data_IF_622208579091
#
_entry.id   IF_622208579091
#
_cell.length_a   1.000
_cell.length_b   1.000
_cell.length_c   1.000
_cell.angle_alpha   90.00
_cell.angle_beta   90.00
_cell.angle_gamma   90.00
#
_symmetry.space_group_name_H-M   'P 1'
#
loop_
_entity.id
_entity.type
_entity.pdbx_description
1 polymer ?
#
# COMPACT_ATOMS: atom_id res chain seq x y z
N UNK A 1 -30.16 -10.70 16.74
CA UNK A 1 -30.94 -9.36 16.94
C UNK A 1 -30.11 -8.34 16.92
N UNK A 2 -29.86 -7.74 15.78
CA UNK A 2 -29.04 -6.60 14.93
C UNK A 2 -27.85 -5.77 16.00
N UNK A 3 -26.53 -5.80 15.68
CA UNK A 3 -26.10 -4.92 16.93
C UNK A 3 -26.17 -3.36 17.12
N UNK A 4 -26.94 -2.57 16.30
CA UNK A 4 -27.61 -1.73 16.41
C UNK A 4 -28.92 -1.23 17.54
N UNK A 5 -29.47 -2.68 17.73
CA UNK A 5 -30.26 -2.99 18.70
C UNK A 5 -30.36 -2.12 20.12
N UNK A 6 -29.00 -2.57 20.57
CA UNK A 6 -28.58 -2.45 21.85
C UNK A 6 -28.85 -0.42 21.97
N UNK A 7 -28.57 0.46 20.84
CA UNK A 7 -28.59 1.81 20.89
C UNK A 7 -29.50 2.40 20.27
N UNK A 8 -29.45 3.75 20.84
CA UNK A 8 -30.32 4.85 19.59
C UNK A 8 -29.78 5.32 19.01
N UNK A 9 -29.88 5.06 17.32
CA UNK A 9 -28.86 5.53 17.08
C UNK A 9 -29.39 6.99 16.28
N UNK A 10 -30.96 7.46 16.35
CA UNK A 10 -31.58 8.86 16.53
C UNK A 10 -31.33 9.92 17.42
N UNK A 11 -31.32 9.08 18.88
CA UNK A 11 -30.60 10.11 20.16
C UNK A 11 -29.09 10.19 19.62
N UNK A 12 -28.35 9.31 19.39
CA UNK A 12 -26.92 10.14 18.87
C UNK A 12 -27.02 10.85 18.32
N UNK A 13 -27.41 10.68 16.67
CA UNK A 13 -27.63 11.95 15.98
C UNK A 13 -28.15 12.82 15.92
N UNK A 14 -29.33 13.20 16.92
CA UNK A 14 -29.51 14.16 17.40
C UNK A 14 -28.64 15.13 18.36
N UNK A 15 -27.87 14.24 19.15
CA UNK A 15 -26.91 14.72 19.81
C UNK A 15 -25.78 15.14 20.04
N UNK A 16 -25.38 14.94 18.33
CA UNK A 16 -23.85 14.81 17.73
C UNK A 16 -23.13 14.37 18.09
N UNK A 17 -22.82 13.37 19.04
CA UNK A 17 -21.98 12.99 19.89
C UNK A 17 -21.94 11.54 20.03
N UNK A 18 -21.10 10.83 20.16
CA UNK A 18 -20.83 9.08 20.82
C UNK A 18 -19.86 9.37 21.76
N UNK A 19 -20.48 8.81 23.19
CA UNK A 19 -19.87 8.38 24.52
C UNK A 19 -19.70 7.89 24.52
N UNK A 20 -18.49 7.05 25.61
CA UNK A 20 -18.28 6.01 25.85
C UNK A 20 -19.52 4.98 26.52
N UNK A 21 -20.55 5.00 27.02
CA UNK A 21 -21.50 4.19 27.21
C UNK A 21 -22.45 3.86 25.70
N UNK A 22 -21.97 4.92 24.89
CA UNK A 22 -23.00 4.02 23.59
C UNK A 22 -22.07 3.09 22.85
N UNK A 23 -20.71 3.29 23.20
CA UNK A 23 -20.00 2.33 22.60
C UNK A 23 -19.74 1.18 23.19
N UNK A 24 -19.86 1.28 24.49
CA UNK A 24 -19.80 -0.01 25.28
C UNK A 24 -21.23 -0.48 25.21
N UNK A 25 -22.36 -0.43 24.90
CA UNK A 25 -23.61 -0.94 24.62
C UNK A 25 -23.64 -1.57 23.06
N UNK A 26 -22.99 -0.55 22.06
CA UNK A 26 -22.31 -1.59 19.92
C UNK A 26 -21.63 -2.61 21.00
N UNK A 27 -20.58 -2.69 21.54
CA UNK A 27 -19.68 -3.83 21.80
C UNK A 27 -19.75 -4.64 22.20
N UNK A 28 -20.96 -4.59 23.14
CA UNK A 28 -21.88 -5.87 24.08
C UNK A 28 -22.36 -6.43 22.83
N UNK A 29 -23.42 -5.83 22.27
CA UNK A 29 -24.12 -6.17 21.25
C UNK A 29 -23.25 -6.97 20.13
N UNK A 30 -22.10 -6.45 19.39
CA UNK A 30 -21.67 -6.94 18.86
C UNK A 30 -20.73 -8.36 19.31
N UNK A 31 -20.37 -8.73 20.41
CA UNK A 31 -19.58 -10.03 20.91
C UNK A 31 -21.23 -10.54 21.20
N UNK A 32 -22.21 -10.36 21.01
CA UNK A 32 -23.73 -11.60 21.27
C UNK A 32 -23.96 -11.92 19.68
N UNK A 33 -23.89 -11.41 18.89
CA UNK A 33 -25.00 -11.46 17.54
C UNK A 33 -23.55 -11.89 16.50
N UNK A 34 -22.10 -11.02 16.36
CA UNK A 34 -21.15 -11.35 16.18
C UNK A 34 -21.02 -11.20 14.58
N UNK A 35 -22.53 -10.52 14.24
CA UNK A 35 -22.69 -10.34 12.56
C UNK A 35 -23.61 -8.80 12.38
N UNK A 36 -22.67 -8.63 11.15
CA UNK A 36 -23.31 -7.02 10.43
C UNK A 36 -23.88 -7.21 9.19
N UNK A 37 -25.06 -6.73 9.23
CA UNK A 37 -25.61 -6.47 7.67
C UNK A 37 -25.15 -5.18 7.06
N UNK A 38 -25.41 -5.24 5.96
CA UNK A 38 -24.99 -3.84 5.12
C UNK A 38 -25.85 -2.50 5.52
N UNK A 39 -26.98 -3.10 6.11
CA UNK A 39 -27.62 -1.72 6.31
C UNK A 39 -27.26 -1.12 7.66
N UNK A 40 -26.45 -2.06 8.00
CA UNK A 40 -26.11 -1.78 9.91
C UNK A 40 -24.70 -1.02 9.70
N UNK A 41 -23.88 -1.63 8.66
CA UNK A 41 -22.91 -0.98 8.09
C UNK A 41 -22.85 0.37 7.57
N UNK A 42 -23.96 0.80 6.67
CA UNK A 42 -24.26 2.01 6.08
C UNK A 42 -24.68 2.91 7.33
N UNK A 43 -25.08 2.51 8.61
CA UNK A 43 -25.90 3.35 10.08
C UNK A 43 -24.77 3.55 10.42
N UNK A 44 -23.78 2.60 10.67
CA UNK A 44 -22.35 2.83 11.50
C UNK A 44 -21.38 4.15 10.78
N UNK A 45 -21.56 3.81 9.61
CA UNK A 45 -20.84 5.30 8.75
C UNK A 45 -21.20 6.66 9.30
N UNK A 46 -22.55 6.19 9.01
CA UNK A 46 -23.77 7.44 9.30
C UNK A 46 -23.60 8.08 10.47
N UNK A 47 -23.34 7.13 11.67
CA UNK A 47 -22.84 7.99 13.09
C UNK A 47 -21.78 8.27 13.11
N UNK A 48 -20.58 8.00 12.44
CA UNK A 48 -19.49 8.50 12.39
C UNK A 48 -19.89 10.06 11.81
N UNK A 49 -20.47 9.72 10.57
CA UNK A 49 -20.08 11.20 9.94
C UNK A 49 -20.94 12.00 11.08
N UNK A 50 -22.25 11.87 11.41
CA UNK A 50 -22.95 13.18 11.85
C UNK A 50 -22.84 13.41 13.36
N UNK A 51 -21.58 12.77 13.90
CA UNK A 51 -20.92 13.12 15.36
C UNK A 51 -19.42 13.81 15.03
N UNK A 52 -19.86 14.89 15.46
CA UNK A 52 -18.21 15.46 15.61
C UNK A 52 -17.38 15.28 17.04
N UNK A 53 -18.15 14.99 17.87
CA UNK A 53 -17.54 14.66 19.37
C UNK A 53 -17.55 13.41 19.74
N UNK A 54 -16.36 12.63 19.02
CA UNK A 54 -16.39 10.98 19.63
C UNK A 54 -15.83 10.75 20.32
N UNK A 55 -16.00 9.83 21.64
CA UNK A 55 -15.06 8.81 22.35
C UNK A 55 -14.12 8.21 21.70
N UNK A 56 -12.97 8.61 22.35
CA UNK A 56 -11.44 7.96 21.39
C UNK A 56 -11.89 6.64 21.38
N UNK A 57 -12.54 5.47 22.06
CA UNK A 57 -13.04 4.35 22.23
C UNK A 57 -13.51 3.65 20.80
N UNK A 58 -14.72 4.83 20.20
CA UNK A 58 -15.28 4.81 18.97
C UNK A 58 -14.34 4.72 18.02
N UNK A 59 -13.27 5.03 17.71
CA UNK A 59 -12.42 5.02 16.52
C UNK A 59 -12.00 3.29 16.36
N UNK A 60 -11.77 3.04 17.28
CA UNK A 60 -11.47 1.41 17.60
C UNK A 60 -12.61 0.58 17.09
N UNK A 61 -13.75 0.91 18.15
CA UNK A 61 -14.52 0.25 17.83
C UNK A 61 -15.29 0.16 16.12
N UNK A 62 -15.39 1.18 15.77
CA UNK A 62 -15.83 1.44 14.14
C UNK A 62 -14.59 0.62 13.15
N UNK A 63 -13.70 0.70 13.73
CA UNK A 63 -12.75 -0.08 12.31
C UNK A 63 -12.59 -1.32 12.87
N UNK A 64 -13.11 -2.07 13.94
CA UNK A 64 -13.11 -3.13 13.84
C UNK A 64 -14.28 -3.69 13.41
N UNK A 65 -15.54 -3.06 13.58
CA UNK A 65 -16.91 -3.52 13.37
C UNK A 65 -16.73 -3.75 11.40
N UNK A 66 -16.16 -2.36 11.15
CA UNK A 66 -16.39 -2.29 9.54
C UNK A 66 -15.17 -3.22 9.13
N UNK A 67 -14.31 -3.47 9.70
CA UNK A 67 -13.23 -4.82 8.99
C UNK A 67 -13.70 -6.23 8.97
N UNK A 68 -14.49 -6.43 10.66
CA UNK A 68 -14.98 -7.77 10.20
C UNK A 68 -16.01 -7.87 9.48
N UNK A 69 -16.71 -6.89 9.23
CA UNK A 69 -18.10 -6.59 8.21
C UNK A 69 -17.82 -7.24 6.56
N UNK A 70 -16.39 -6.25 6.55
CA UNK A 70 -16.18 -6.10 4.95
C UNK A 70 -15.40 -7.58 4.66
N UNK A 71 -13.97 -7.71 5.82
CA UNK A 71 -13.09 -8.92 5.25
C UNK A 71 -13.71 -10.30 5.77
N UNK A 72 -14.09 -10.63 6.80
CA UNK A 72 -14.83 -11.50 7.65
C UNK A 72 -16.08 -12.25 7.44
N UNK A 73 -17.40 -11.47 6.79
CA UNK A 73 -18.54 -11.70 6.52
C UNK A 73 -18.68 -11.38 5.29
N UNK A 74 -18.71 -10.31 4.65
CA UNK A 74 -18.90 -10.15 3.18
C UNK A 74 -18.09 -11.36 2.60
N UNK A 75 -18.81 -11.99 1.68
CA UNK A 75 -18.75 -13.28 0.75
C UNK A 75 -18.10 -12.50 -0.50
N UNK A 76 -16.57 -12.98 -0.71
CA UNK A 76 -16.03 -14.58 -0.37
C UNK A 76 -15.66 -13.99 1.20
N UNK A 77 -15.36 -14.46 2.07
CA UNK A 77 -14.84 -14.65 3.53
C UNK A 77 -13.09 -14.13 3.20
N UNK A 78 -12.57 -13.54 4.04
CA UNK A 78 -11.31 -12.71 3.89
C UNK A 78 -10.26 -12.24 2.49
N UNK A 79 -11.80 -12.41 1.43
CA UNK A 79 -11.37 -12.12 0.06
C UNK A 79 -12.21 -10.53 -0.23
N UNK A 80 -11.38 -9.40 -0.55
CA UNK A 80 -12.27 -8.02 -1.43
C UNK A 80 -12.53 -8.06 -2.50
N UNK A 81 -13.94 -8.17 -2.63
CA UNK A 81 -14.43 -8.00 -4.52
C UNK A 81 -14.19 -6.30 -5.11
N UNK A 82 -14.15 -5.82 -6.26
CA UNK A 82 -14.22 -4.72 -6.91
C UNK A 82 -15.48 -3.83 -6.40
N UNK A 83 -16.57 -5.07 -6.11
CA UNK A 83 -17.76 -3.99 -5.46
C UNK A 83 -17.63 -3.32 -4.37
N UNK A 84 -16.72 -4.56 -3.36
CA UNK A 84 -16.54 -4.31 -1.63
C UNK A 84 -15.49 -3.07 -1.34
N UNK A 85 -14.41 -2.85 -2.41
CA UNK A 85 -13.66 -1.61 -2.55
C UNK A 85 -14.28 -0.41 -2.95
N UNK A 86 -15.17 -0.43 -4.17
CA UNK A 86 -16.05 0.68 -4.99
C UNK A 86 -16.95 1.17 -3.29
N UNK A 87 -17.56 0.32 -2.66
CA UNK A 87 -18.53 1.28 -1.64
C UNK A 87 -17.83 1.01 -0.68
N UNK A 88 -16.42 0.75 0.12
CA UNK A 88 -15.35 0.97 1.27
C UNK A 88 -15.25 2.94 0.60
N UNK A 89 -14.57 2.72 -0.46
CA UNK A 89 -13.89 4.30 -1.26
C UNK A 89 -14.84 5.29 -1.19
N UNK A 90 -16.16 4.74 -1.71
CA UNK A 90 -17.51 5.82 -1.53
C UNK A 90 -18.00 6.10 -0.04
N UNK A 91 -17.80 5.49 0.92
CA UNK A 91 -17.89 5.46 1.71
C UNK A 91 -17.38 6.33 2.64
N UNK A 92 -15.66 6.11 2.79
CA UNK A 92 -14.38 6.78 3.25
C UNK A 92 -13.95 8.08 2.68
N UNK A 93 -14.15 8.50 1.18
CA UNK A 93 -13.76 9.46 0.76
C UNK A 93 -15.00 10.28 0.15
N UNK A 94 -14.34 11.55 0.06
CA UNK A 94 -15.09 12.87 -0.18
C UNK A 94 -13.79 13.12 -1.49
N UNK A 95 -14.70 13.23 -2.81
CA UNK A 95 -14.07 13.70 -4.15
C UNK A 95 -12.49 13.38 -4.59
N UNK A 96 -12.79 11.80 -3.47
CA UNK A 96 -11.28 10.78 -3.79
C UNK A 96 -10.46 11.06 -2.59
N UNK A 97 -10.78 11.99 -1.65
CA UNK A 97 -10.00 12.37 -0.70
C UNK A 97 -10.72 12.05 0.86
N UNK A 98 -9.57 10.98 1.65
CA UNK A 98 -10.35 11.11 2.99
C UNK A 98 -9.80 12.07 3.69
N UNK A 99 -10.95 12.47 4.59
CA UNK A 99 -10.34 13.77 5.44
C UNK A 99 -10.60 13.52 6.78
N UNK A 100 -10.83 12.39 7.44
CA UNK A 100 -10.39 11.83 8.56
C UNK A 100 -9.68 10.71 8.75
N UNK A 101 -8.67 10.73 10.15
CA UNK A 101 -7.92 9.72 10.89
C UNK A 101 -8.59 8.57 10.76
N UNK A 102 -9.63 8.21 11.21
CA UNK A 102 -10.33 7.55 11.61
C UNK A 102 -11.05 6.12 10.13
N UNK A 103 -11.18 7.21 9.35
CA UNK A 103 -11.48 6.50 7.92
C UNK A 103 -10.18 5.71 7.41
N UNK A 104 -8.59 6.65 7.22
CA UNK A 104 -7.19 5.78 7.14
C UNK A 104 -7.42 5.24 7.86
N UNK A 105 -7.32 5.10 8.94
CA UNK A 105 -6.90 3.97 9.81
C UNK A 105 -7.82 2.77 9.23
N UNK A 106 -8.88 2.86 9.12
CA UNK A 106 -10.19 2.08 9.00
C UNK A 106 -9.55 1.12 7.13
N UNK A 107 -9.29 2.06 6.00
CA UNK A 107 -8.79 1.42 5.24
C UNK A 107 -7.29 0.53 5.02
N UNK A 108 -6.25 1.22 5.76
CA UNK A 108 -5.32 0.59 6.31
C UNK A 108 -5.43 -0.59 7.19
N UNK A 109 -6.36 -0.47 8.22
CA UNK A 109 -6.61 -2.19 8.81
C UNK A 109 -7.76 -2.85 7.86
N UNK A 110 -8.34 -2.72 7.24
CA UNK A 110 -8.95 -3.47 5.56
C UNK A 110 -7.96 -4.00 4.83
N UNK A 111 -6.99 -3.35 4.84
CA UNK A 111 -5.96 -3.97 3.40
C UNK A 111 -5.41 -4.93 4.34
N UNK A 112 -4.98 -4.68 5.23
CA UNK A 112 -3.59 -5.88 6.62
C UNK A 112 -4.75 -7.06 6.67
N UNK A 113 -5.55 -6.88 6.92
CA UNK A 113 -6.50 -7.74 7.47
C UNK A 113 -6.98 -8.92 6.32
N UNK A 114 -7.27 -8.33 5.47
CA UNK A 114 -7.51 -9.06 3.68
C UNK A 114 -6.50 -9.95 3.18
N UNK A 115 -7.08 -11.19 2.91
CA UNK A 115 -6.11 -12.17 2.26
C UNK A 115 -5.63 -11.74 0.97
N UNK A 116 -6.80 -11.14 0.42
CA UNK A 116 -6.52 -9.97 -0.90
C UNK A 116 -7.48 -9.08 -0.86
N UNK A 117 -7.07 -7.86 -1.75
CA UNK A 117 -7.26 -6.68 -1.78
C UNK A 117 -6.71 -6.66 -3.33
N UNK A 118 -8.64 -5.71 -4.06
CA UNK A 118 -8.64 -5.12 -5.49
C UNK A 118 -7.33 -4.24 -5.44
N UNK A 119 -6.80 -3.98 -6.70
CA UNK A 119 -5.80 -3.16 -7.16
C UNK A 119 -6.03 -1.70 -6.96
N UNK A 120 -7.37 -1.50 -7.40
CA UNK A 120 -8.09 -0.02 -7.16
C UNK A 120 -8.37 0.17 -5.48
N UNK A 121 -8.72 -0.25 -4.79
CA UNK A 121 -8.02 0.05 -3.35
C UNK A 121 -7.14 0.09 -2.89
N UNK A 122 -5.82 -0.67 -3.37
CA UNK A 122 -4.56 -0.35 -2.98
C UNK A 122 -3.95 0.51 -3.40
N UNK A 123 -4.32 1.04 -4.64
CA UNK A 123 -3.78 2.28 -5.70
C UNK A 123 -4.15 3.66 -5.09
N UNK A 124 -6.23 3.38 -4.90
CA UNK A 124 -6.65 4.74 -3.52
C UNK A 124 -5.84 4.52 -2.74
N UNK A 125 -5.16 3.85 -1.72
CA UNK A 125 -4.58 4.13 -0.75
C UNK A 125 -3.14 4.58 -0.97
N UNK A 126 -2.85 4.10 -1.81
CA UNK A 126 -1.17 4.97 -1.89
C UNK A 126 -1.48 6.00 -2.70
N UNK A 127 -2.78 6.64 -3.33
CA UNK A 127 -2.85 7.93 -4.00
C UNK A 127 -3.11 9.05 -3.03
N UNK A 128 -3.62 8.15 -1.45
CA UNK A 128 -3.77 9.00 -0.05
C UNK A 128 -2.45 9.27 0.55
N UNK A 129 -1.41 8.43 0.36
CA UNK A 129 -0.28 8.77 0.81
C UNK A 129 0.84 9.61 0.02
N UNK A 130 0.22 9.82 -1.53
CA UNK A 130 0.72 10.14 -2.40
C UNK A 130 0.54 12.30 -2.44
N UNK A 131 -0.93 12.10 -1.66
CA UNK A 131 -1.67 13.47 -1.56
C UNK A 131 -1.44 14.06 -0.54
N UNK A 132 -0.95 13.06 0.21
CA UNK A 132 -0.36 14.09 1.64
C UNK A 132 1.07 14.32 1.78
N UNK A 133 1.85 13.62 0.85
CA UNK A 133 3.22 13.68 0.71
C UNK A 133 3.02 15.41 -0.70
N UNK A 134 2.36 15.05 -1.24
CA UNK A 134 2.84 16.07 -2.57
C UNK A 134 2.22 17.82 -2.03
N UNK A 135 0.73 17.67 -1.64
CA UNK A 135 0.15 18.95 -1.18
C UNK A 135 0.64 19.04 1.10
N UNK A 136 1.21 17.84 1.68
CA UNK A 136 1.69 18.56 2.80
C UNK A 136 0.61 18.30 3.70
N UNK A 137 -0.80 18.20 2.81
CA UNK A 137 -2.35 17.83 3.98
C UNK A 137 -2.80 16.77 4.10
N UNK A 138 -3.88 16.63 4.76
CA UNK A 138 -4.42 15.29 4.78
C UNK A 138 -3.97 14.83 6.53
N UNK A 139 -5.02 13.66 6.44
CA UNK A 139 -5.04 12.88 7.93
C UNK A 139 -3.74 12.48 8.15
N UNK A 140 -2.80 12.09 7.38
CA UNK A 140 -1.26 11.73 7.32
C UNK A 140 -0.43 12.87 8.05
N UNK A 141 -0.63 14.27 8.04
CA UNK A 141 -0.13 15.30 8.24
C UNK A 141 -0.76 15.91 9.68
N UNK A 142 -1.91 15.74 9.65
CA UNK A 142 -2.52 16.50 10.83
C UNK A 142 -1.60 16.27 12.02
N UNK A 143 -2.38 17.82 12.53
CA UNK A 143 -1.01 18.00 13.42
C UNK A 143 0.29 18.28 13.34
N UNK A 144 0.79 18.05 12.88
CA UNK A 144 2.27 17.96 11.88
C UNK A 144 2.87 19.12 11.43
N UNK A 145 3.79 19.84 11.26
CA UNK A 145 4.45 20.97 10.19
C UNK A 145 5.16 20.51 9.36
N UNK A 146 4.40 19.75 8.49
CA UNK A 146 5.70 19.11 7.72
C UNK A 146 5.54 19.31 6.14
N UNK A 147 6.97 19.85 5.56
CA UNK A 147 6.83 20.16 3.97
C UNK A 147 6.11 19.82 3.15
N UNK A 148 5.11 19.85 2.30
CA UNK A 148 5.07 19.65 0.71
C UNK A 148 6.56 19.10 0.19
N UNK A 149 6.20 18.19 -0.77
CA UNK A 149 6.77 17.36 -1.37
C UNK A 149 8.01 16.50 -0.72
N UNK A 150 8.09 16.30 0.94
CA UNK A 150 9.38 15.74 1.54
C UNK A 150 8.52 14.41 2.32
N UNK A 151 8.70 13.44 1.96
CA UNK A 151 8.50 11.99 1.99
C UNK A 151 9.05 11.78 3.40
N UNK A 152 7.89 11.46 4.76
CA UNK A 152 8.99 11.11 6.19
C UNK A 152 9.35 9.79 6.65
N UNK A 153 9.84 8.73 7.13
CA UNK A 153 9.86 7.90 7.62
C UNK A 153 8.35 7.26 7.81
N UNK A 154 7.95 7.66 8.47
CA UNK A 154 6.70 7.16 9.50
C UNK A 154 5.50 7.06 7.89
N UNK A 155 5.67 7.54 6.93
CA UNK A 155 5.18 7.46 5.57
C UNK A 155 5.47 6.20 4.55
N UNK A 156 6.88 6.20 4.32
CA UNK A 156 7.58 4.96 3.78
C UNK A 156 6.81 3.78 4.90
N UNK A 157 6.91 3.47 6.08
CA UNK A 157 6.56 3.03 6.76
C UNK A 157 5.02 2.52 6.43
N UNK A 158 4.56 2.88 6.06
CA UNK A 158 2.85 3.53 5.85
C UNK A 158 2.36 2.40 4.42
N UNK A 159 3.81 3.28 3.35
CA UNK A 159 3.48 2.54 2.04
C UNK A 159 4.04 1.11 2.42
N UNK A 160 5.17 0.79 2.81
CA UNK A 160 5.71 -0.50 3.20
C UNK A 160 4.75 -1.36 3.26
N UNK A 161 3.81 -1.48 4.63
CA UNK A 161 2.58 -1.76 5.38
C UNK A 161 1.88 -1.85 4.06
N UNK A 162 1.24 -1.10 3.44
CA UNK A 162 0.25 -0.87 2.21
C UNK A 162 1.09 -2.17 1.29
N UNK A 163 1.86 -1.98 1.20
CA UNK A 163 2.75 -2.88 -0.37
C UNK A 163 2.77 -4.13 -0.06
N UNK A 164 2.99 -4.75 1.60
CA UNK A 164 2.80 -6.10 2.16
C UNK A 164 1.70 -6.71 2.37
N UNK A 165 0.60 -5.96 2.75
CA UNK A 165 -0.69 -6.13 2.93
C UNK A 165 -1.45 -6.81 1.39
N UNK A 166 -0.66 -6.45 0.45
CA UNK A 166 -1.70 -7.00 -1.07
C UNK A 166 -0.15 -7.98 -1.32
N UNK A 167 -0.76 -9.37 -1.37
CA UNK A 167 -0.05 -10.48 -1.73
C UNK A 167 -0.01 -11.44 -1.00
N UNK A 168 -0.57 -11.14 0.06
CA UNK A 168 -0.27 -12.14 0.62
C UNK A 168 -0.60 -13.83 0.27
N UNK A 169 -1.70 -14.10 0.03
CA UNK A 169 -1.99 -15.08 -0.50
C UNK A 169 -1.67 -15.91 -1.54
N UNK A 170 -0.45 -15.28 -2.69
CA UNK A 170 -0.28 -15.15 -3.89
C UNK A 170 1.24 -14.58 -3.91
N UNK A 171 2.16 -14.43 -3.47
CA UNK A 171 3.23 -13.79 -3.89
C UNK A 171 3.19 -13.69 -4.99
N UNK A 172 2.64 -12.49 -5.66
CA UNK A 172 2.38 -11.55 -6.85
C UNK A 172 3.27 -10.44 -6.28
N UNK A 173 4.71 -10.18 -7.41
CA UNK A 173 5.40 -8.95 -7.48
C UNK A 173 4.33 -7.86 -7.48
N UNK A 174 5.22 -6.64 -7.29
CA UNK A 174 4.68 -5.00 -7.44
C UNK A 174 3.85 -4.62 -8.50
N UNK A 175 2.99 -4.72 -8.82
CA UNK A 175 1.82 -4.26 -9.95
C UNK A 175 2.39 -3.37 -10.59
N UNK A 176 1.78 -3.35 -11.93
CA UNK A 176 1.72 -1.78 -12.16
C UNK A 176 0.89 -0.62 -11.60
N UNK A 177 -0.09 -0.52 -11.20
CA UNK A 177 -1.06 0.50 -10.52
C UNK A 177 0.03 0.96 -9.20
N UNK A 178 0.55 0.12 -8.49
CA UNK A 178 1.18 0.05 -7.22
C UNK A 178 2.82 0.77 -7.74
N UNK A 179 3.58 0.13 -9.09
CA UNK A 179 4.80 0.94 -9.26
C UNK A 179 4.70 2.12 -9.39
N UNK A 180 3.11 2.84 -10.55
CA UNK A 180 3.06 4.14 -10.99
C UNK A 180 3.06 4.77 -9.63
N UNK A 181 2.32 4.62 -8.95
CA UNK A 181 2.31 5.60 -7.30
C UNK A 181 3.31 5.74 -6.71
N UNK A 182 4.15 4.85 -6.62
CA UNK A 182 6.05 5.06 -6.31
C UNK A 182 6.28 6.00 -7.40
N UNK A 183 6.55 5.32 -8.74
CA UNK A 183 6.92 6.98 -9.34
C UNK A 183 6.49 7.79 -9.56
N UNK A 184 5.29 8.41 -9.18
CA UNK A 184 4.58 9.71 -9.14
C UNK A 184 4.97 10.34 -7.20
N UNK A 185 5.06 9.61 -6.20
CA UNK A 185 5.77 10.28 -5.43
C UNK A 185 7.06 10.18 -4.88
N UNK A 186 8.06 9.39 -5.76
CA UNK A 186 9.13 10.17 -6.50
C UNK A 186 9.36 11.31 -7.44
N UNK A 187 8.40 11.72 -8.27
CA UNK A 187 8.65 12.66 -9.28
C UNK A 187 8.14 13.85 -8.25
N UNK A 188 7.32 13.96 -7.57
CA UNK A 188 7.04 15.10 -6.59
C UNK A 188 8.23 15.04 -5.53
N UNK A 189 8.61 14.19 -4.89
CA UNK A 189 10.11 14.19 -3.81
C UNK A 189 11.68 14.78 -4.32
N UNK A 190 11.61 14.33 -5.67
CA UNK A 190 12.92 14.34 -6.45
C UNK A 190 13.66 15.60 -6.56
N UNK A 191 12.82 16.43 -6.18
CA UNK A 191 14.04 18.07 -5.62
C UNK A 191 14.23 18.25 -4.26
N UNK A 192 13.90 17.16 -3.45
CA UNK A 192 13.83 17.70 -1.54
C UNK A 192 14.64 16.38 -1.07
N UNK A 193 14.59 16.69 -0.07
CA UNK A 193 15.32 16.28 1.03
C UNK A 193 14.45 14.65 1.27
N UNK A 194 13.94 13.87 0.68
CA UNK A 194 13.29 12.61 0.90
C UNK A 194 13.94 11.76 1.92
N UNK A 195 13.31 11.10 3.05
CA UNK A 195 14.07 10.56 3.81
C UNK A 195 14.73 9.43 3.23
N UNK A 196 15.88 8.62 3.72
CA UNK A 196 16.82 7.32 3.42
C UNK A 196 15.50 6.18 3.19
N UNK A 197 15.53 6.19 3.58
CA UNK A 197 13.65 4.85 3.82
C UNK A 197 13.15 4.53 2.63
N UNK A 198 12.96 6.17 1.88
CA UNK A 198 12.43 6.09 1.23
C UNK A 198 12.94 5.97 -0.36
N UNK A 199 14.48 5.46 -0.74
CA UNK A 199 14.96 5.26 -1.57
C UNK A 199 15.20 3.63 -1.28
N UNK A 200 14.93 3.37 0.10
CA UNK A 200 15.13 1.79 0.10
C UNK A 200 14.12 1.36 -0.63
N UNK A 201 13.25 1.57 -0.19
CA UNK A 201 11.64 1.34 -0.36
C UNK A 201 11.20 0.96 -2.04
N UNK A 202 11.52 2.42 -2.33
CA UNK A 202 11.36 2.20 -4.14
C UNK A 202 12.54 1.55 -4.90
N UNK A 203 13.72 1.74 -4.37
CA UNK A 203 14.50 0.79 -5.50
C UNK A 203 14.29 -0.72 -4.95
N UNK A 204 13.96 -1.33 -4.11
CA UNK A 204 13.36 -2.82 -3.92
C UNK A 204 11.82 -3.03 -4.66
N UNK A 205 11.10 -1.93 -4.57
CA UNK A 205 9.84 -2.68 -5.02
C UNK A 205 10.11 -2.88 -6.53
N UNK A 206 10.66 -1.08 -7.14
CA UNK A 206 10.81 -1.40 -8.53
C UNK A 206 11.58 -2.65 -9.39
N UNK A 207 12.71 -2.64 -8.59
CA UNK A 207 13.98 -3.94 -8.67
C UNK A 207 13.04 -5.38 -9.06
N UNK A 208 12.15 -5.53 -7.22
CA UNK A 208 11.03 -6.61 -7.37
C UNK A 208 9.91 -6.67 -8.96
N UNK A 209 9.54 -5.37 -8.94
CA UNK A 209 9.07 -5.18 -10.63
C UNK A 209 9.78 -5.83 -11.49
N UNK A 210 11.28 -5.46 -11.65
CA UNK A 210 11.75 -5.59 -12.82
C UNK A 210 12.20 -7.10 -12.89
N UNK A 211 12.86 -7.88 -11.81
CA UNK A 211 12.53 -9.03 -11.72
C UNK A 211 11.69 -9.76 -12.27
N UNK A 212 10.34 -10.06 -11.85
CA UNK A 212 9.37 -10.38 -12.30
C UNK A 212 9.15 -10.57 -13.35
N UNK A 213 9.09 -8.98 -13.91
CA UNK A 213 9.06 -9.01 -15.58
C UNK A 213 10.21 -9.71 -16.46
N UNK A 214 10.98 -9.90 -15.87
CA UNK A 214 12.28 -10.54 -16.33
C UNK A 214 12.33 -12.19 -16.36
N UNK A 215 11.36 -12.54 -15.06
CA UNK A 215 10.83 -14.12 -15.40
C UNK A 215 11.22 -14.78 -14.42
N UNK A 216 11.63 -13.99 -13.36
CA UNK A 216 12.27 -14.50 -11.94
C UNK A 216 11.37 -14.97 -10.77
N UNK A 217 10.90 -15.67 -10.45
CA UNK A 217 10.17 -15.74 -9.04
C UNK A 217 10.92 -14.87 -7.91
N UNK A 218 9.91 -13.90 -7.44
CA UNK A 218 9.80 -13.01 -6.11
C UNK A 218 9.58 -13.98 -5.35
N UNK A 219 10.38 -13.55 -4.40
CA UNK A 219 10.23 -14.03 -2.84
C UNK A 219 8.76 -13.26 -2.68
N UNK A 220 8.14 -13.66 -0.90
CA UNK A 220 7.24 -12.86 -0.77
C UNK A 220 7.96 -11.70 0.11
N UNK A 221 6.69 -10.73 -0.62
CA UNK A 221 6.75 -9.26 -0.53
C UNK A 221 7.27 -8.85 0.32
N UNK A 222 6.85 -9.07 1.99
CA UNK A 222 7.74 -8.86 3.06
C UNK A 222 9.37 -9.05 3.22
N UNK A 223 9.75 -10.03 2.65
CA UNK A 223 11.22 -10.33 2.38
C UNK A 223 11.70 -9.65 1.13
N UNK A 224 11.10 -9.47 0.10
CA UNK A 224 11.53 -8.27 -0.35
C UNK A 224 11.91 -7.11 -0.33
N UNK A 225 10.75 -6.45 0.22
CA UNK A 225 10.91 -4.92 0.41
C UNK A 225 11.34 -4.56 2.30
N UNK A 226 11.46 -5.71 2.97
CA UNK A 226 12.32 -5.81 4.12
C UNK A 226 13.04 -4.86 4.28
N UNK A 227 13.06 -3.71 5.33
CA UNK A 227 13.71 -2.68 5.80
C UNK A 227 15.29 -2.90 6.25
N UNK A 228 16.05 -2.57 5.34
CA UNK A 228 17.18 -2.93 5.77
C UNK A 228 18.12 -2.43 6.88
N UNK A 229 18.48 -3.24 7.63
CA UNK A 229 19.35 -3.46 8.98
C UNK A 229 20.67 -2.24 8.61
N UNK A 230 20.61 -1.63 7.34
CA UNK A 230 21.83 -1.31 7.79
C UNK A 230 21.55 0.87 7.71
N UNK A 231 20.13 0.88 7.32
CA UNK A 231 19.68 2.20 7.59
C UNK A 231 19.26 2.17 9.05
N UNK A 232 19.47 1.36 10.12
CA UNK A 232 19.68 1.88 11.55
C UNK A 232 21.09 1.76 11.95
N UNK A 233 22.35 2.01 11.14
CA UNK A 233 23.41 2.27 10.92
C UNK A 233 23.05 3.90 10.68
N UNK A 234 22.84 4.87 11.73
CA UNK A 234 22.87 6.16 11.52
C UNK A 234 23.99 7.10 11.64
N UNK A 235 24.71 7.50 10.59
CA UNK A 235 25.22 8.87 10.03
C UNK A 235 25.15 8.96 8.93
N UNK A 236 25.32 10.25 8.51
CA UNK A 236 25.55 11.30 7.16
C UNK A 236 26.43 10.63 6.21
N UNK A 237 25.58 9.43 6.07
CA UNK A 237 26.46 9.04 4.30
C UNK A 237 26.38 9.58 3.17
N UNK A 238 27.16 9.66 2.34
CA UNK A 238 27.06 10.25 1.29
C UNK A 238 26.32 9.23 0.43
N UNK A 239 25.88 10.28 -0.42
CA UNK A 239 24.38 9.36 -1.98
C UNK A 239 25.47 8.02 -2.01
N UNK A 240 26.21 8.14 -2.22
CA UNK A 240 27.19 6.73 -3.33
C UNK A 240 27.69 5.67 -2.34
N UNK A 241 27.91 6.24 -0.72
CA UNK A 241 28.59 5.37 -0.01
C UNK A 241 27.05 4.38 0.87
N UNK A 242 25.97 5.31 0.65
CA UNK A 242 24.62 4.59 0.98
C UNK A 242 24.11 3.92 -0.70
N UNK A 243 24.26 4.14 -1.84
CA UNK A 243 24.54 2.70 -2.67
C UNK A 243 25.00 1.78 -2.86
N UNK A 244 26.17 2.16 -2.10
CA UNK A 244 27.51 0.71 -1.75
C UNK A 244 26.65 -0.10 -0.42
N UNK A 245 26.53 0.72 0.30
CA UNK A 245 25.68 -0.31 1.51
C UNK A 245 24.61 -0.53 1.09
N UNK A 246 23.48 -0.60 0.20
CA UNK A 246 22.54 -0.74 -0.41
C UNK A 246 22.42 -1.75 -1.29
N UNK A 247 23.39 -2.05 -2.40
CA UNK A 247 23.62 -3.03 -3.08
C UNK A 247 24.11 -3.99 -2.15
N UNK A 248 25.00 -3.76 -0.99
CA UNK A 248 25.53 -5.20 -0.16
C UNK A 248 24.30 -5.75 0.24
N UNK A 249 22.88 -5.20 1.24
CA UNK A 249 21.97 -5.89 1.50
C UNK A 249 21.30 -6.05 0.52
N UNK A 250 20.96 -5.42 -0.53
CA UNK A 250 20.20 -6.15 -1.50
C UNK A 250 20.83 -7.22 -2.22
N UNK A 251 22.12 -7.71 -2.44
CA UNK A 251 22.65 -8.69 -2.79
C UNK A 251 22.08 -10.28 -1.80
N UNK A 252 22.40 -9.90 -0.70
CA UNK A 252 21.70 -10.88 0.49
C UNK A 252 20.29 -11.44 -0.12
N UNK A 253 19.09 -10.37 -0.94
CA UNK A 253 17.87 -10.87 -1.26
C UNK A 253 17.80 -11.40 -2.32
N UNK A 254 18.94 -11.14 -3.22
CA UNK A 254 18.67 -11.65 -4.99
C UNK A 254 18.88 -12.70 -4.83
N UNK A 255 19.66 -13.76 -3.47
CA UNK A 255 20.25 -14.96 -3.16
C UNK A 255 18.62 -15.62 -3.33
N UNK A 256 17.45 -15.21 -3.09
CA UNK A 256 16.15 -15.74 -2.36
C UNK A 256 15.30 -15.84 -4.03
N UNK A 257 16.27 -14.92 -5.53
CA UNK A 257 15.52 -14.58 -6.76
C UNK A 257 15.72 -16.08 -7.47
N UNK A 258 15.08 -16.47 -8.57
CA UNK A 258 15.31 -18.16 -8.99
C UNK A 258 14.34 -17.65 -10.47
N UNK A 259 15.26 -18.18 -11.42
CA UNK A 259 14.22 -17.99 -13.02
C UNK A 259 13.20 -19.04 -12.63
N UNK A 260 11.94 -19.29 -12.92
CA UNK A 260 10.86 -19.60 -13.15
C UNK A 260 11.26 -20.83 -13.77
N UNK A 261 11.00 -22.12 -13.77
CA UNK A 261 10.63 -23.10 -15.05
C UNK A 261 9.07 -22.47 -15.53
N UNK A 262 8.69 -23.36 -17.17
CA UNK A 262 7.70 -23.19 -17.40
C UNK A 262 6.13 -23.86 -16.43
N UNK A 263 6.43 -24.94 -15.82
CA UNK A 263 5.99 -25.00 -14.60
C UNK A 263 5.15 -24.26 -13.65
N UNK A 264 6.18 -23.66 -13.38
CA UNK A 264 6.00 -21.92 -12.15
C UNK A 264 5.68 -21.29 -12.82
N UNK A 265 5.89 -20.58 -14.28
CA UNK A 265 5.09 -20.27 -15.03
C UNK A 265 3.87 -20.06 -14.86
N UNK A 266 3.55 -21.41 -15.02
CA UNK A 266 2.15 -21.37 -15.18
C UNK A 266 1.29 -21.25 -14.07
N UNK A 267 1.68 -22.09 -13.14
CA UNK A 267 1.03 -21.94 -12.12
C UNK A 267 0.94 -20.73 -11.53
N UNK A 268 1.80 -19.47 -11.30
CA UNK A 268 1.68 -17.88 -11.19
C UNK A 268 0.53 -17.39 -11.64
N UNK A 269 0.45 -17.75 -13.26
CA UNK A 269 -0.62 -17.34 -14.14
C UNK A 269 -2.17 -17.56 -13.91
N UNK A 270 -2.02 -19.13 -13.32
CA UNK A 270 -3.14 -19.53 -12.58
C UNK A 270 -3.50 -19.19 -11.43
N UNK A 271 -2.63 -18.34 -10.62
CA UNK A 271 -2.86 -17.99 -9.29
C UNK A 271 -3.40 -16.57 -9.46
N UNK A 272 -2.28 -15.94 -10.55
CA UNK A 272 -3.35 -14.52 -11.14
C UNK A 272 -5.01 -15.02 -11.81
N UNK A 273 -4.75 -15.74 -12.29
CA UNK A 273 -6.61 -15.81 -12.51
C UNK A 273 -7.59 -16.37 -11.74
N UNK A 274 -7.08 -17.06 -11.11
CA UNK A 274 -7.88 -17.32 -10.00
C UNK A 274 -8.19 -15.97 -8.52
N UNK A 275 -6.91 -15.22 -8.38
CA UNK A 275 -7.16 -13.64 -8.05
C UNK A 275 -8.37 -13.06 -8.83
N UNK A 276 -8.03 -12.76 -9.66
CA UNK A 276 -9.20 -11.95 -10.74
C UNK A 276 -10.47 -12.36 -10.87
N UNK A 277 -10.72 -13.63 -10.42
CA UNK A 277 -11.89 -14.28 -10.59
C UNK A 277 -12.92 -13.99 -9.17
N UNK A 278 -11.98 -14.35 -7.68
CA UNK A 278 -12.67 -14.11 -7.14
C UNK A 278 -12.47 -13.04 -6.24
N UNK A 279 -12.42 -11.89 -7.30
CA UNK A 279 -12.06 -10.09 -7.07
C UNK A 279 -12.78 -9.73 -7.60
N UNK A 280 -12.86 -10.03 -8.58
CA UNK A 280 -13.93 -9.77 -9.89
C UNK A 280 -12.43 -8.21 -10.61
N UNK A 281 -11.95 -8.18 -10.52
CA UNK A 281 -10.62 -7.14 -11.25
C UNK A 281 -9.32 -7.95 -11.71
N UNK A 282 -9.23 -7.15 -13.07
CA UNK A 282 -7.71 -7.73 -13.33
C UNK A 282 -6.59 -7.48 -12.93
N UNK A 283 -5.88 -8.27 -12.86
CA UNK A 283 -4.72 -7.76 -12.21
C UNK A 283 -3.64 -7.63 -13.07
N UNK A 284 -3.20 -6.55 -13.28
CA UNK A 284 -2.31 -5.81 -14.22
C UNK A 284 -0.96 -5.90 -13.74
N UNK A 285 0.34 -7.00 -14.34
CA UNK A 285 2.02 -7.47 -13.90
C UNK A 285 2.47 -6.04 -14.32
N UNK A 286 3.70 -5.86 -14.06
CA UNK A 286 4.58 -4.87 -14.67
C UNK A 286 5.23 -5.58 -15.55
N UNK A 287 5.16 -4.66 -17.10
CA UNK A 287 6.04 -5.27 -18.05
C UNK A 287 7.14 -4.33 -18.56
N UNK A 288 8.00 -5.21 -19.28
CA UNK A 288 9.53 -4.61 -18.56
C UNK A 288 9.49 -3.37 -19.77
N UNK A 289 8.44 -2.93 -20.67
CA UNK A 289 8.50 -1.80 -21.84
C UNK A 289 8.23 -0.45 -21.06
N UNK A 290 6.91 -1.22 -20.32
CA UNK A 290 6.60 0.03 -19.76
C UNK A 290 7.52 0.68 -18.26
N UNK A 291 8.47 -0.48 -18.04
CA UNK A 291 8.92 0.13 -17.12
C UNK A 291 10.11 0.70 -17.74
N UNK A 292 11.05 0.17 -18.64
CA UNK A 292 11.52 1.28 -19.36
C UNK A 292 11.17 2.74 -19.87
N UNK A 293 10.04 2.41 -20.48
CA UNK A 293 9.36 3.72 -20.61
C UNK A 293 9.02 4.92 -20.04
N UNK A 294 9.33 4.59 -18.25
CA UNK A 294 8.66 5.20 -17.06
C UNK A 294 9.89 5.88 -16.00
N UNK A 295 11.06 5.09 -16.38
CA UNK A 295 12.22 5.59 -16.02
C UNK A 295 13.45 6.44 -16.48
N UNK A 296 13.70 7.37 -15.94
CA UNK A 296 13.64 8.76 -16.60
C UNK A 296 12.94 9.49 -18.05
N UNK A 297 11.37 9.44 -18.11
CA UNK A 297 10.19 9.90 -18.66
C UNK A 297 10.63 11.32 -18.82
N UNK A 298 10.93 11.94 -17.58
CA UNK A 298 11.31 13.86 -17.89
C UNK A 298 12.48 13.74 -18.62
N UNK A 299 13.46 12.97 -19.00
CA UNK A 299 14.43 13.09 -19.43
C UNK A 299 15.78 12.89 -19.05
N UNK A 300 15.35 12.97 -17.43
CA UNK A 300 16.81 13.14 -16.39
C UNK A 300 16.22 11.76 -15.71
N UNK A 301 17.72 11.40 -15.31
CA UNK A 301 17.58 10.36 -14.50
C UNK A 301 17.54 10.43 -12.75
N UNK A 302 17.07 10.44 -11.73
CA UNK A 302 16.85 10.47 -10.34
C UNK A 302 18.06 9.87 -10.23
N UNK A 303 18.61 10.33 -8.89
CA UNK A 303 19.55 9.60 -7.76
C UNK A 303 19.25 8.15 -7.15
N UNK A 304 17.57 8.12 -6.70
CA UNK A 304 17.28 6.72 -6.95
C UNK A 304 16.96 5.77 -8.48
N UNK A 305 16.47 6.21 -9.38
CA UNK A 305 16.54 5.76 -10.48
C UNK A 305 17.79 4.85 -10.80
N UNK A 306 19.04 5.85 -10.40
CA UNK A 306 20.38 5.47 -11.13
C UNK A 306 20.71 4.51 -9.75
N UNK A 307 20.65 4.59 -8.69
CA UNK A 307 20.52 3.38 -7.70
C UNK A 307 20.16 2.18 -8.34
N UNK A 308 18.60 2.54 -8.62
CA UNK A 308 18.08 1.02 -9.04
C UNK A 308 18.62 0.68 -10.24
N UNK A 309 19.12 1.44 -11.50
CA UNK A 309 19.83 0.64 -12.88
C UNK A 309 21.69 0.12 -12.55
N UNK A 310 22.40 0.76 -11.37
CA UNK A 310 23.40 0.46 -10.94
C UNK A 310 22.69 -0.76 -10.30
N UNK A 311 22.15 -0.95 -9.71
CA UNK A 311 21.78 -2.20 -9.00
C UNK A 311 21.45 -2.81 -9.59
N UNK A 312 20.28 -2.66 -10.71
CA UNK A 312 19.94 -4.35 -11.58
C UNK A 312 21.38 -4.42 -12.56
N UNK A 313 22.26 -3.91 -12.88
CA UNK A 313 23.69 -4.43 -13.60
C UNK A 313 24.27 -4.91 -13.10
N UNK A 314 24.81 -4.95 -11.76
CA UNK A 314 25.48 -5.54 -10.41
C UNK A 314 24.66 -6.85 -10.02
N UNK A 315 23.71 -6.91 -10.42
CA UNK A 315 22.84 -8.46 -9.70
C UNK A 315 21.69 -9.57 -10.55
N UNK A 316 21.99 -8.38 -11.89
CA UNK A 316 21.11 -9.33 -12.84
C UNK A 316 21.51 -9.51 -14.15
N UNK A 317 22.26 -11.16 -13.96
CA UNK A 317 22.55 -11.58 -15.53
C UNK A 317 21.86 -11.83 -16.40
N UNK A 318 20.54 -11.58 -16.70
CA UNK A 318 19.44 -11.42 -17.21
C UNK A 318 17.90 -10.46 -17.21
N UNK A 319 18.75 -8.64 -17.35
CA UNK A 319 17.64 -8.19 -17.43
C UNK A 319 16.58 -7.93 -18.82
N UNK A 320 15.70 -7.84 -18.95
CA UNK A 320 14.85 -7.31 -19.93
C UNK A 320 15.80 -6.62 -20.73
N UNK A 321 15.75 -7.28 -22.24
CA UNK A 321 16.38 -5.86 -23.79
C UNK A 321 16.07 -4.52 -23.34
N UNK A 322 14.59 -4.17 -22.65
CA UNK A 322 14.51 -3.08 -23.37
C UNK A 322 14.97 -2.06 -22.03
N UNK A 323 15.43 -2.67 -20.73
CA UNK A 323 16.14 -2.10 -19.56
C UNK A 323 17.82 -1.95 -19.91
N UNK A 324 18.26 -2.39 -20.81
CA UNK A 324 19.91 -2.39 -21.55
C UNK A 324 20.40 -1.45 -21.90
N UNK A 325 19.39 -0.18 -22.61
CA UNK A 325 20.02 1.17 -22.64
C UNK A 325 20.10 1.98 -21.75
N UNK A 326 18.92 1.99 -20.76
CA UNK A 326 18.79 3.11 -19.43
C UNK A 326 19.95 2.37 -18.95
N UNK A 327 20.25 1.34 -18.73
CA UNK A 327 21.60 0.39 -17.54
C UNK A 327 23.21 1.34 -18.20
N UNK A 328 23.34 0.90 -19.58
CA UNK A 328 24.38 1.56 -20.21
C UNK A 328 24.65 3.01 -19.58
N UNK A 329 23.48 3.93 -20.26
CA UNK A 329 23.11 5.65 -19.59
C UNK A 329 23.48 6.11 -18.45
N UNK A 330 22.96 4.93 -17.44
CA UNK A 330 23.20 5.39 -16.39
C UNK A 330 24.78 5.36 -16.08
N UNK A 331 24.86 4.02 -16.07
CA UNK A 331 26.57 3.60 -16.13
C UNK A 331 27.84 4.87 -16.80
N UNK A 332 27.09 5.51 -17.72
CA UNK A 332 27.97 6.33 -18.47
C UNK A 332 27.74 7.40 -17.91
N UNK A 333 27.25 8.40 -16.99
CA UNK A 333 26.86 9.42 -16.27
C UNK A 333 27.89 8.98 -15.09
N UNK A 334 28.34 8.62 -14.61
CA UNK A 334 29.50 8.05 -13.52
C UNK A 334 30.83 8.49 -13.43
#
# INVERSE_FOLDING_TARGET
>A
MGVLSAVSVLEIKARGSIKDADVLKLRRSYYDDGRISAEEADTIFALNDACPVQDPAWADCFVETITDYIVDQAPPEGYLTAANAAWLIERISKDGRIESKTELELLVNVLDKARWAPQSLVRFALDQVKYAVVEGVGPLRSGKKLQPGVITEAEVDLLRRMLYAFGSDGNIAVTQPEAEALFDIEESTADGEAHPSWRDLFVKAIANCVMAASGYAAPPREIALARDAWLDRRGDLGVDEMLGGMVSGLKGLFGGYRQQTSEERAIARLTQQKVEIVTNEAVTPVEADWLASRIGRDGRITANERALLMFLKAESPSVAPALQPLIERAAAAA
#
